data_IF_648871924982
#
_entry.id   IF_648871924982
#
_cell.length_a   1.000
_cell.length_b   1.000
_cell.length_c   1.000
_cell.angle_alpha   90.00
_cell.angle_beta   90.00
_cell.angle_gamma   90.00
#
_symmetry.space_group_name_H-M   'P 1'
#
loop_
_entity.id
_entity.type
_entity.pdbx_description
1 polymer ?
#
# COMPACT_ATOMS: atom_id res chain seq x y z
N UNK A 1 -21.20 -40.94 24.49
CA UNK A 1 -20.78 -39.05 24.53
C UNK A 1 -19.92 -38.85 24.93
N UNK A 2 -19.16 -39.00 26.38
CA UNK A 2 -18.23 -37.92 26.55
C UNK A 2 -16.94 -38.30 25.63
N UNK A 3 -16.49 -39.64 25.57
CA UNK A 3 -15.64 -39.45 23.71
C UNK A 3 -15.55 -38.30 22.73
N UNK A 4 -16.86 -38.49 22.24
CA UNK A 4 -17.49 -37.54 21.35
C UNK A 4 -16.82 -36.36 21.24
N UNK A 5 -17.65 -35.88 22.95
CA UNK A 5 -17.25 -34.40 23.07
C UNK A 5 -15.65 -34.12 23.24
N UNK A 6 -14.68 -34.78 23.65
CA UNK A 6 -13.30 -35.31 23.84
C UNK A 6 -12.81 -34.57 22.53
N UNK A 7 -13.56 -35.63 21.16
CA UNK A 7 -12.92 -35.48 19.69
C UNK A 7 -13.33 -34.51 19.57
N UNK A 8 -14.13 -33.59 19.48
CA UNK A 8 -14.80 -32.24 19.28
C UNK A 8 -14.05 -31.35 19.45
N UNK A 9 -14.11 -31.44 21.03
CA UNK A 9 -13.06 -30.27 21.12
C UNK A 9 -11.42 -30.11 21.06
N UNK A 10 -10.90 -31.24 20.67
CA UNK A 10 -9.55 -31.49 20.14
C UNK A 10 -9.64 -30.87 19.06
N UNK A 11 -10.41 -31.15 18.24
CA UNK A 11 -10.06 -30.80 16.63
C UNK A 11 -10.62 -29.00 16.79
N UNK A 12 -11.17 -28.83 17.45
CA UNK A 12 -11.08 -27.07 17.52
C UNK A 12 -10.17 -26.62 18.63
N UNK A 13 -9.84 -27.59 19.35
CA UNK A 13 -8.53 -26.82 19.75
C UNK A 13 -6.98 -27.18 18.89
N UNK A 14 -6.95 -28.28 18.38
CA UNK A 14 -6.19 -27.73 16.69
C UNK A 14 -6.33 -27.05 15.66
N UNK A 15 -7.77 -26.58 15.10
CA UNK A 15 -7.73 -25.76 14.64
C UNK A 15 -7.63 -24.11 14.70
N UNK A 16 -7.84 -23.90 16.31
CA UNK A 16 -7.57 -22.61 16.70
C UNK A 16 -6.25 -22.49 16.91
N UNK A 17 -5.06 -23.88 16.90
CA UNK A 17 -3.70 -23.26 17.38
C UNK A 17 -2.87 -22.68 15.65
N UNK A 18 -3.41 -24.13 15.02
CA UNK A 18 -3.02 -23.98 13.62
C UNK A 18 -3.71 -22.84 12.96
N UNK A 19 -4.65 -22.49 13.15
CA UNK A 19 -4.59 -20.60 12.93
C UNK A 19 -3.98 -19.93 13.38
N UNK A 20 -4.00 -19.67 14.58
CA UNK A 20 -2.92 -18.89 15.36
C UNK A 20 -1.34 -18.66 14.77
N UNK A 21 -0.91 -19.91 15.01
CA UNK A 21 0.36 -19.88 14.05
C UNK A 21 0.33 -19.89 12.64
N UNK A 22 -0.33 -19.87 11.80
CA UNK A 22 -0.54 -19.20 10.43
C UNK A 22 -0.95 -17.79 10.60
N UNK A 23 -1.30 -17.14 11.86
CA UNK A 23 -1.10 -15.59 12.03
C UNK A 23 -0.32 -15.06 12.25
N UNK A 24 0.44 -15.87 12.97
CA UNK A 24 1.72 -15.51 13.64
C UNK A 24 2.68 -15.24 12.73
N UNK A 25 3.00 -16.90 11.86
CA UNK A 25 4.09 -16.97 10.51
C UNK A 25 3.66 -15.96 9.45
N UNK A 26 2.05 -15.65 9.11
CA UNK A 26 1.95 -14.68 7.78
C UNK A 26 2.37 -13.20 8.42
N UNK A 27 2.43 -13.07 9.72
CA UNK A 27 2.61 -11.22 9.96
C UNK A 27 4.38 -11.57 10.01
N UNK A 28 5.44 -12.99 10.39
CA UNK A 28 6.25 -12.84 10.33
C UNK A 28 7.32 -12.59 8.52
N UNK A 29 6.88 -13.26 8.17
CA UNK A 29 7.08 -13.24 6.32
C UNK A 29 6.92 -11.72 6.13
N UNK A 30 6.39 -10.92 7.08
CA UNK A 30 6.62 -9.26 7.04
C UNK A 30 7.81 -8.42 6.16
N UNK A 31 8.79 -9.12 6.71
CA UNK A 31 10.23 -8.93 6.61
C UNK A 31 10.73 -9.22 5.20
N UNK A 32 9.82 -9.20 3.94
CA UNK A 32 10.20 -8.59 2.83
C UNK A 32 11.43 -7.84 2.92
N UNK A 33 12.71 -7.61 2.57
CA UNK A 33 13.25 -6.82 3.50
C UNK A 33 13.31 -5.88 1.76
N UNK A 34 12.43 -4.27 2.10
CA UNK A 34 12.24 -3.44 1.56
C UNK A 34 13.11 -3.23 0.38
N UNK A 35 12.69 -3.61 -1.03
CA UNK A 35 14.18 -3.28 -1.97
C UNK A 35 13.94 -2.09 -2.63
N UNK A 36 13.41 -0.90 -2.26
CA UNK A 36 12.77 0.26 -2.25
C UNK A 36 12.18 0.22 -3.57
N UNK A 37 11.53 -0.33 -3.88
CA UNK A 37 10.31 -0.55 -4.50
C UNK A 37 9.02 0.36 -4.35
N UNK A 38 8.87 1.39 -4.94
CA UNK A 38 7.76 2.22 -4.96
C UNK A 38 6.37 2.00 -5.54
N UNK A 39 5.48 1.78 -5.10
CA UNK A 39 4.26 1.48 -6.63
C UNK A 39 3.07 2.25 -6.93
N UNK A 40 3.60 3.48 -8.00
CA UNK A 40 2.51 4.27 -8.23
C UNK A 40 1.46 4.28 -8.87
N UNK A 41 0.11 4.28 -8.51
CA UNK A 41 -0.94 4.45 -9.61
C UNK A 41 -1.20 5.82 -9.84
N UNK A 42 -1.31 5.91 -11.02
CA UNK A 42 -1.31 6.94 -12.23
C UNK A 42 -3.33 6.49 -12.27
N UNK A 43 -4.10 7.73 -12.01
CA UNK A 43 -5.47 7.93 -11.98
C UNK A 43 -5.56 8.60 -13.39
N UNK A 44 -6.76 8.14 -14.09
CA UNK A 44 -7.14 8.69 -15.55
C UNK A 44 -8.14 9.71 -14.54
N UNK A 45 -8.67 10.66 -15.52
CA UNK A 45 -9.86 11.80 -15.61
C UNK A 45 -11.21 10.57 -15.07
N UNK A 46 -12.09 11.30 -14.20
CA UNK A 46 -13.23 10.59 -13.54
C UNK A 46 -12.94 9.06 -12.91
N UNK A 47 -12.14 8.88 -12.68
CA UNK A 47 -12.19 7.67 -11.54
C UNK A 47 -12.48 6.91 -10.86
N UNK A 48 -13.28 8.20 -10.17
CA UNK A 48 -13.48 8.50 -8.48
C UNK A 48 -14.27 7.49 -8.46
N UNK A 49 -15.30 7.10 -9.23
CA UNK A 49 -16.30 5.55 -8.51
C UNK A 49 -15.47 4.36 -8.79
N UNK A 50 -14.21 4.25 -8.88
CA UNK A 50 -13.49 2.68 -9.28
C UNK A 50 -12.97 2.73 -8.06
N UNK A 51 -12.07 3.66 -7.78
CA UNK A 51 -10.82 4.44 -7.14
C UNK A 51 -11.32 3.54 -5.45
N UNK A 52 -12.19 3.59 -4.67
CA UNK A 52 -12.29 2.90 -3.58
C UNK A 52 -12.34 1.22 -3.86
N UNK A 53 -12.77 0.66 -4.95
CA UNK A 53 -12.71 -0.91 -5.05
C UNK A 53 -11.16 -1.24 -5.38
N UNK A 54 -10.30 -0.73 -6.20
CA UNK A 54 -9.28 -0.94 -6.89
C UNK A 54 -8.60 -0.97 -5.72
N UNK A 55 -8.19 0.06 -4.59
CA UNK A 55 -7.55 0.43 -3.46
C UNK A 55 -8.13 -0.76 -2.53
N UNK A 56 -9.30 -1.31 -2.41
CA UNK A 56 -9.34 -2.12 -1.44
C UNK A 56 -9.00 -3.32 -1.77
N UNK A 57 -8.96 -3.94 -2.95
CA UNK A 57 -8.41 -5.41 -4.23
C UNK A 57 -6.65 -5.04 -3.78
N UNK A 58 -6.33 -4.19 -3.69
CA UNK A 58 -4.71 -3.59 -4.17
C UNK A 58 -4.47 -4.72 -2.76
N UNK A 59 -4.60 -4.20 -1.64
CA UNK A 59 -4.54 -4.61 -0.45
C UNK A 59 -5.01 -6.13 0.06
N UNK A 60 -6.40 -6.01 0.13
CA UNK A 60 -6.87 -7.26 0.16
C UNK A 60 -6.08 -8.62 -0.77
N UNK A 61 -5.37 -8.14 -1.97
CA UNK A 61 -4.66 -9.44 -2.47
C UNK A 61 -2.98 -9.31 -1.80
N UNK A 62 -2.29 -8.51 -1.02
CA UNK A 62 -1.32 -8.04 -0.54
C UNK A 62 -0.37 -7.67 -1.93
N UNK A 63 -0.31 -6.79 -2.63
CA UNK A 63 -0.17 -6.99 -3.62
C UNK A 63 0.87 -5.66 -3.21
N UNK A 64 1.43 -4.82 -2.69
CA UNK A 64 2.58 -4.02 -1.94
C UNK A 64 3.54 -4.98 -1.41
N UNK A 65 2.89 -6.10 -0.69
CA UNK A 65 4.14 -6.74 -0.20
C UNK A 65 3.97 -8.02 -1.04
N UNK A 66 3.66 -8.11 -2.09
CA UNK A 66 4.21 -9.60 -3.07
C UNK A 66 4.75 -8.86 -3.98
N UNK A 67 5.10 -7.87 -3.94
CA UNK A 67 6.06 -6.97 -4.59
C UNK A 67 7.20 -6.92 -4.38
N UNK A 68 7.14 -6.92 -3.09
CA UNK A 68 8.41 -6.38 -2.20
C UNK A 68 8.87 -4.89 -2.20
N UNK A 69 7.32 -4.16 -2.20
CA UNK A 69 7.67 -2.63 -2.36
C UNK A 69 7.58 -2.26 -0.56
N UNK A 70 7.76 -0.86 -0.17
CA UNK A 70 7.26 -0.37 0.97
C UNK A 70 6.06 -0.56 1.72
N UNK A 71 5.77 -1.27 1.56
CA UNK A 71 4.06 -1.84 1.71
C UNK A 71 3.03 -0.35 1.90
N UNK A 72 3.41 0.68 0.90
CA UNK A 72 2.73 1.94 0.66
C UNK A 72 2.30 1.75 -0.80
N UNK A 73 1.14 2.92 -1.40
CA UNK A 73 0.89 2.94 -2.35
C UNK A 73 0.84 4.73 -2.61
N UNK A 74 1.27 5.07 -3.36
CA UNK A 74 1.51 6.31 -3.95
C UNK A 74 0.51 6.54 -5.11
N UNK A 75 -0.70 7.63 -5.09
CA UNK A 75 -1.36 7.95 -5.94
C UNK A 75 -0.84 9.22 -6.35
N UNK A 76 -1.23 9.30 -8.14
CA UNK A 76 -1.01 10.40 -8.55
C UNK A 76 -2.33 10.56 -9.29
N UNK A 77 -2.82 11.51 -8.48
CA UNK A 77 -3.95 12.34 -9.14
C UNK A 77 -4.35 13.38 -9.53
N UNK A 78 -5.41 14.42 -10.38
CA UNK A 78 -5.17 14.93 -10.93
C UNK A 78 -5.71 16.44 -9.81
N UNK A 79 -5.47 17.56 -9.34
CA UNK A 79 -5.76 18.07 -8.19
C UNK A 79 -7.03 18.60 -8.82
N UNK A 80 -7.72 18.39 -9.97
CA UNK A 80 -9.17 19.23 -10.30
C UNK A 80 -10.29 17.96 -9.96
N UNK A 81 -9.92 17.11 -9.07
CA UNK A 81 -11.24 15.95 -9.16
C UNK A 81 -11.41 15.88 -7.09
N UNK A 82 -12.32 16.63 -7.43
CA UNK A 82 -12.81 17.04 -5.74
C UNK A 82 -13.14 15.57 -4.74
N UNK A 83 -13.94 15.04 -6.03
CA UNK A 83 -14.27 13.79 -5.33
C UNK A 83 -13.33 12.64 -5.31
N UNK A 84 -12.43 12.56 -6.28
CA UNK A 84 -11.24 11.91 -5.81
C UNK A 84 -10.28 12.01 -4.90
N UNK A 85 -9.81 13.01 -4.77
CA UNK A 85 -8.98 13.74 -3.31
C UNK A 85 -10.58 13.53 -2.21
N UNK A 86 -11.45 13.32 -2.12
CA UNK A 86 -12.07 13.26 -0.73
C UNK A 86 -11.95 11.81 -0.67
N UNK A 87 -12.22 10.95 -1.46
CA UNK A 87 -11.95 9.57 -1.65
C UNK A 87 -10.73 9.01 -1.00
N UNK A 88 -9.62 9.62 -1.66
CA UNK A 88 -8.25 9.60 -1.21
C UNK A 88 -7.68 9.75 0.15
N UNK A 89 -8.91 11.05 0.98
CA UNK A 89 -8.53 11.12 2.35
C UNK A 89 -9.00 10.20 3.34
N UNK A 90 -10.40 9.77 2.87
CA UNK A 90 -11.27 8.68 3.21
C UNK A 90 -10.24 7.30 3.46
N UNK A 91 -9.72 7.14 2.82
CA UNK A 91 -9.08 5.71 2.27
C UNK A 91 -7.39 5.95 3.09
N UNK A 92 -7.10 7.23 2.89
CA UNK A 92 -5.31 7.24 3.74
C UNK A 92 -5.71 6.99 5.06
N UNK A 93 -6.34 7.24 6.08
CA UNK A 93 -7.11 6.44 7.45
C UNK A 93 -7.15 5.06 7.65
N UNK A 94 -7.55 4.46 6.48
CA UNK A 94 -7.17 2.84 6.83
C UNK A 94 -6.92 1.90 6.11
N UNK A 95 -5.94 2.48 4.85
CA UNK A 95 -5.05 2.08 4.16
C UNK A 95 -3.66 3.00 3.94
N UNK A 96 -2.24 2.13 4.10
CA UNK A 96 -1.16 3.08 4.08
C UNK A 96 -0.78 3.71 2.25
N UNK A 97 -1.49 5.11 1.91
CA UNK A 97 -1.51 5.56 1.06
C UNK A 97 -0.89 7.04 1.03
N UNK A 98 -0.38 7.37 -0.03
CA UNK A 98 0.16 8.59 0.21
C UNK A 98 -0.13 9.40 -1.10
N UNK A 99 -0.85 10.88 -1.01
CA UNK A 99 -0.87 11.32 -2.66
C UNK A 99 0.41 12.00 -2.82
N UNK A 100 0.79 11.79 -4.12
CA UNK A 100 2.10 12.65 -4.79
C UNK A 100 1.65 14.18 -5.10
N UNK A 101 2.38 14.93 -4.98
CA UNK A 101 2.18 16.35 -5.39
C UNK A 101 1.92 16.39 -7.02
N UNK A 102 1.09 17.05 -7.80
CA UNK A 102 0.79 16.90 -9.01
C UNK A 102 2.20 17.56 -9.97
N UNK A 103 3.11 18.66 -8.93
CA UNK A 103 4.26 19.08 -9.16
C UNK A 103 5.24 18.62 -9.04
N UNK A 104 6.43 17.61 -9.73
CA UNK A 104 7.96 17.48 -8.88
C UNK A 104 8.43 19.32 -9.79
N UNK A 105 8.29 20.04 -9.62
CA UNK A 105 9.68 20.96 -9.84
C UNK A 105 10.38 20.59 -9.66
N UNK A 106 10.99 19.85 -10.58
CA UNK A 106 12.37 19.20 -10.54
C UNK A 106 13.04 20.58 -10.95
N UNK A 107 14.20 20.93 -9.68
CA UNK A 107 15.05 21.40 -10.00
C UNK A 107 16.11 21.33 -10.73
N UNK A 108 15.55 22.12 -11.87
CA UNK A 108 17.58 21.44 -13.11
C UNK A 108 18.03 22.58 -12.88
N UNK A 109 19.46 21.56 -11.87
CA UNK A 109 20.40 22.70 -12.16
C UNK A 109 21.07 23.29 -13.18
N UNK A 110 19.74 23.89 -14.19
CA UNK A 110 20.95 24.54 -15.28
C UNK A 110 21.85 26.26 -14.98
N UNK A 111 22.85 25.85 -15.23
CA UNK A 111 23.98 26.95 -15.15
C UNK A 111 25.03 26.38 -14.23
N UNK A 112 25.98 25.56 -14.27
CA UNK A 112 27.62 26.30 -14.46
C UNK A 112 28.14 27.71 -14.89
N UNK A 113 27.37 28.62 -13.96
CA UNK A 113 27.91 29.64 -14.28
C UNK A 113 29.55 29.72 -14.86
N UNK A 114 30.11 29.93 -16.26
CA UNK A 114 31.41 29.78 -16.74
C UNK A 114 31.81 31.31 -15.70
N UNK A 115 32.32 30.93 -15.09
CA UNK A 115 33.49 31.99 -13.97
C UNK A 115 34.87 32.02 -14.77
N UNK A 116 33.99 32.80 -16.07
CA UNK A 116 35.38 33.76 -17.29
C UNK A 116 35.13 35.22 -16.75
N UNK A 117 35.58 35.51 -15.63
CA UNK A 117 35.79 36.94 -15.60
C UNK A 117 36.69 36.83 -13.71
N UNK A 118 37.83 36.87 -13.95
CA UNK A 118 38.83 37.03 -12.74
C UNK A 118 39.31 38.03 -13.51
N UNK A 119 39.50 39.81 -13.22
CA UNK A 119 39.91 40.43 -13.56
C UNK A 119 41.61 40.74 -13.07
#
# INVERSE_FOLDING_TARGET
METLVLIVLSIFAFLGMSYTILYFLSQYKSTYPDKGLRIILYLPQNFSSKLEGIIRQIFAESIPRRLMADGKIYIMASGEDVETVRILERLSNTYPIEMLPEQISYCMITERENISDLQ
#
